data_IF_752503268733
#
_entry.id   IF_752503268733
#
_cell.length_a   1.000
_cell.length_b   1.000
_cell.length_c   1.000
_cell.angle_alpha   90.00
_cell.angle_beta   90.00
_cell.angle_gamma   90.00
#
_symmetry.space_group_name_H-M   'P 1'
#
loop_
_entity.id
_entity.type
_entity.pdbx_description
1 polymer ?
#
# COMPACT_ATOMS: atom_id res chain seq x y z
N UNK A 1 4.72 34.67 -25.99
CA UNK A 1 3.30 34.54 -25.59
C UNK A 1 2.76 33.93 -26.21
N UNK A 2 3.15 33.13 -27.23
CA UNK A 2 3.07 31.69 -28.18
C UNK A 2 3.19 30.51 -27.78
N UNK A 3 4.44 30.16 -26.40
CA UNK A 3 4.60 28.40 -26.57
C UNK A 3 3.67 28.01 -25.19
N UNK A 4 2.88 28.83 -24.48
CA UNK A 4 1.90 28.18 -23.45
C UNK A 4 0.75 27.45 -23.58
N UNK A 5 0.38 28.45 -25.28
CA UNK A 5 -0.87 27.52 -25.18
C UNK A 5 -0.67 26.26 -26.09
N UNK A 6 -0.04 26.05 -26.65
CA UNK A 6 0.37 24.29 -27.38
C UNK A 6 0.57 23.54 -26.41
N UNK A 7 1.41 23.70 -25.01
CA UNK A 7 1.60 23.05 -24.03
C UNK A 7 0.26 22.60 -23.45
N UNK A 8 -0.64 23.91 -23.09
CA UNK A 8 -2.01 23.61 -22.63
C UNK A 8 -2.81 22.51 -23.01
N UNK A 9 -2.53 22.45 -24.83
CA UNK A 9 -3.58 21.75 -25.42
C UNK A 9 -3.00 19.96 -25.25
N UNK A 10 -1.59 19.97 -25.39
CA UNK A 10 -1.14 18.53 -25.14
C UNK A 10 -1.35 17.62 -23.88
N UNK A 11 -1.30 18.60 -22.70
CA UNK A 11 -2.01 18.46 -21.54
C UNK A 11 -3.30 18.12 -21.42
N UNK A 12 -3.68 18.20 -21.92
CA UNK A 12 -5.43 18.15 -22.18
C UNK A 12 -6.06 16.59 -22.98
N UNK A 13 -5.33 16.79 -23.82
CA UNK A 13 -5.50 15.50 -24.55
C UNK A 13 -5.22 14.10 -23.92
N UNK A 14 -3.89 14.50 -23.31
CA UNK A 14 -3.19 13.28 -22.99
C UNK A 14 -4.25 12.96 -21.36
N UNK A 15 -4.35 13.67 -21.00
CA UNK A 15 -5.60 13.45 -19.92
C UNK A 15 -7.08 12.48 -20.35
N UNK A 16 -7.51 12.94 -21.25
CA UNK A 16 -8.66 12.09 -21.83
C UNK A 16 -8.04 10.61 -22.32
N UNK A 17 -6.86 10.35 -22.82
CA UNK A 17 -6.31 9.41 -23.33
C UNK A 17 -6.21 8.45 -22.13
N UNK A 18 -6.11 8.73 -20.99
CA UNK A 18 -5.72 8.05 -20.11
C UNK A 18 -6.69 7.97 -19.50
N UNK A 19 -7.79 8.96 -19.20
CA UNK A 19 -9.31 8.21 -18.43
C UNK A 19 -9.96 7.38 -19.68
N UNK A 20 -9.93 7.07 -20.80
CA UNK A 20 -10.35 6.20 -21.70
C UNK A 20 -9.14 4.60 -21.23
N UNK A 21 -8.48 4.70 -21.42
CA UNK A 21 -7.46 3.72 -21.23
C UNK A 21 -8.21 3.35 -19.63
N UNK A 22 -8.55 3.89 -18.95
CA UNK A 22 -8.75 3.08 -17.58
C UNK A 22 -10.07 2.82 -17.40
N UNK A 23 -11.05 3.21 -18.26
CA UNK A 23 -12.55 2.51 -18.95
C UNK A 23 -12.47 1.65 -19.30
N UNK A 24 -11.20 1.20 -20.56
CA UNK A 24 -11.09 0.14 -20.76
C UNK A 24 -10.86 -1.14 -19.98
N UNK A 25 -10.10 -0.76 -19.20
CA UNK A 25 -9.15 -1.85 -18.47
C UNK A 25 -10.30 -2.26 -17.20
N UNK A 26 -10.88 -1.47 -16.96
CA UNK A 26 -12.07 -1.74 -15.88
C UNK A 26 -13.82 -2.42 -16.71
N UNK A 27 -13.51 -1.94 -18.27
CA UNK A 27 -14.68 -3.04 -19.03
C UNK A 27 -13.85 -4.42 -19.20
N UNK A 28 -12.13 -4.84 -18.68
CA UNK A 28 -12.02 -5.98 -19.38
C UNK A 28 -11.23 -6.12 -20.25
N UNK A 29 -11.25 -5.12 -21.16
CA UNK A 29 -10.52 -5.02 -23.06
C UNK A 29 -8.78 -4.58 -22.24
N UNK A 30 -8.51 -5.42 -21.65
CA UNK A 30 -6.98 -5.47 -21.13
C UNK A 30 -6.30 -4.99 -21.78
N UNK A 31 -6.33 -5.97 -23.27
CA UNK A 31 -5.41 -5.47 -24.05
C UNK A 31 -5.23 -3.90 -25.08
N UNK A 32 -6.62 -3.47 -25.03
CA UNK A 32 -6.65 -1.66 -25.22
C UNK A 32 -6.40 -1.22 -24.42
N UNK A 33 -6.89 -1.32 -22.87
CA UNK A 33 -6.29 -0.66 -21.84
C UNK A 33 -4.59 -0.50 -22.01
N UNK A 34 -3.65 -1.42 -22.00
CA UNK A 34 -1.98 -2.01 -22.31
C UNK A 34 -2.02 -1.20 -23.50
N UNK A 35 -1.99 -1.22 -24.54
CA UNK A 35 -2.03 -0.30 -26.16
C UNK A 35 -1.97 1.28 -25.78
N UNK A 36 -2.90 1.41 -24.70
CA UNK A 36 -3.31 2.81 -24.70
C UNK A 36 -2.32 3.69 -23.50
N UNK A 37 -1.90 2.98 -22.66
CA UNK A 37 -1.41 3.13 -21.29
C UNK A 37 0.23 3.08 -21.86
N UNK A 38 0.71 1.91 -22.85
CA UNK A 38 2.09 2.24 -23.27
C UNK A 38 2.39 3.15 -24.19
N UNK A 39 1.67 3.87 -24.44
CA UNK A 39 1.68 5.50 -25.56
C UNK A 39 2.04 5.98 -24.53
N UNK A 40 0.79 6.29 -23.38
CA UNK A 40 1.62 7.65 -22.58
C UNK A 40 2.52 7.34 -21.25
N UNK A 41 2.99 6.49 -21.28
CA UNK A 41 3.89 5.23 -20.12
C UNK A 41 5.32 5.67 -21.02
N UNK A 42 5.20 5.62 -22.37
CA UNK A 42 7.07 6.04 -23.02
C UNK A 42 6.87 7.24 -23.09
N UNK A 43 6.15 8.43 -23.03
CA UNK A 43 6.28 9.99 -23.02
C UNK A 43 6.23 9.90 -21.33
N UNK A 44 6.30 8.99 -20.10
CA UNK A 44 7.08 9.61 -19.43
C UNK A 44 5.38 9.52 -18.33
N UNK A 45 4.20 9.30 -18.71
CA UNK A 45 3.13 9.85 -17.96
C UNK A 45 2.96 8.70 -16.42
N UNK A 46 3.26 9.35 -15.47
CA UNK A 46 3.52 8.56 -13.87
C UNK A 46 2.37 7.13 -13.64
N UNK A 47 1.06 7.58 -14.05
CA UNK A 47 -0.45 6.74 -13.59
C UNK A 47 -0.42 5.69 -14.50
N UNK A 48 0.75 6.27 -16.25
CA UNK A 48 0.36 5.09 -16.99
C UNK A 48 1.67 4.22 -16.86
N UNK A 49 3.12 4.36 -16.99
CA UNK A 49 3.30 3.75 -16.08
C UNK A 49 3.67 2.87 -15.03
N UNK A 50 2.53 3.16 -13.56
CA UNK A 50 2.34 2.67 -12.60
C UNK A 50 1.02 1.11 -13.32
N UNK A 51 -0.46 1.60 -14.41
CA UNK A 51 -0.89 0.87 -15.02
C UNK A 51 -0.38 -0.22 -15.61
N UNK A 52 0.69 -0.05 -16.50
CA UNK A 52 1.64 -1.15 -16.99
C UNK A 52 2.04 -2.09 -16.09
N UNK A 53 2.75 -1.30 -15.43
CA UNK A 53 3.16 -2.53 -14.35
C UNK A 53 2.23 -2.63 -13.34
N UNK A 54 0.78 -2.52 -13.46
CA UNK A 54 -0.24 -3.23 -12.44
C UNK A 54 -0.91 -4.33 -13.61
N UNK A 55 -1.01 -4.20 -14.99
CA UNK A 55 -1.03 -5.66 -15.74
C UNK A 55 -0.25 -6.69 -15.74
N UNK A 56 1.05 -6.22 -16.29
CA UNK A 56 1.71 -7.06 -16.16
C UNK A 56 2.07 -7.80 -15.03
N UNK A 57 2.07 -7.06 -13.12
CA UNK A 57 2.06 -7.98 -12.12
C UNK A 57 0.98 -8.73 -12.53
N UNK A 58 -0.16 -8.30 -12.79
CA UNK A 58 -1.62 -9.74 -12.93
C UNK A 58 -2.23 -9.99 -13.71
N UNK A 59 -1.53 -10.29 -14.86
CA UNK A 59 -1.02 -11.04 -15.35
C UNK A 59 -2.69 -10.67 -16.39
N UNK A 60 -2.83 -9.36 -17.04
CA UNK A 60 -4.39 -9.40 -17.58
C UNK A 60 -4.33 -9.33 -18.72
N UNK A 61 -4.95 -9.52 -19.69
CA UNK A 61 -5.14 -9.70 -20.77
C UNK A 61 -3.24 -10.67 -21.60
N UNK A 62 -2.38 -10.22 -20.81
CA UNK A 62 -0.85 -10.72 -20.71
C UNK A 62 -0.45 -11.65 -20.23
N UNK A 63 0.76 -12.39 -20.30
CA UNK A 63 1.27 -13.46 -19.24
C UNK A 63 2.07 -12.21 -17.97
N UNK A 64 1.79 -13.25 -17.13
CA UNK A 64 2.48 -12.39 -15.64
C UNK A 64 3.23 -12.02 -16.01
N UNK A 65 4.59 -10.65 -15.54
CA UNK A 65 5.35 -10.42 -15.75
C UNK A 65 6.03 -9.81 -14.25
N UNK A 66 6.45 -10.56 -13.68
CA UNK A 66 7.40 -9.25 -12.40
C UNK A 66 7.98 -8.74 -12.71
N UNK A 67 8.90 -9.01 -14.01
CA UNK A 67 10.18 -8.33 -14.21
C UNK A 67 9.50 -7.45 -14.86
N UNK A 68 9.01 -6.64 -15.95
CA UNK A 68 8.24 -5.73 -16.50
C UNK A 68 7.44 -4.82 -15.27
N UNK A 69 6.56 -5.81 -14.69
CA UNK A 69 6.09 -5.13 -13.27
C UNK A 69 7.33 -4.18 -12.56
N UNK A 70 7.87 -4.47 -12.13
CA UNK A 70 9.10 -3.90 -11.13
C UNK A 70 9.79 -2.44 -11.76
N UNK A 71 10.12 -2.99 -13.36
CA UNK A 71 10.36 -1.96 -14.03
C UNK A 71 9.69 -0.65 -14.47
N UNK A 72 8.55 -0.94 -14.88
CA UNK A 72 7.60 -0.24 -15.10
C UNK A 72 7.20 0.60 -13.57
N UNK A 73 6.96 -0.15 -12.46
CA UNK A 73 6.33 0.38 -11.11
C UNK A 73 7.86 1.55 -10.57
N UNK A 74 9.27 1.17 -11.12
CA UNK A 74 10.38 1.73 -10.72
C UNK A 74 10.68 2.89 -11.33
N UNK A 75 9.99 2.89 -12.72
CA UNK A 75 9.78 4.57 -13.44
C UNK A 75 8.61 5.55 -12.92
N UNK A 76 7.69 5.18 -12.59
CA UNK A 76 6.26 5.81 -11.92
C UNK A 76 6.79 5.94 -10.92
N UNK A 77 7.09 5.14 -9.63
CA UNK A 77 7.88 5.59 -8.60
C UNK A 77 9.04 6.63 -8.29
N UNK A 78 9.88 6.96 -9.09
CA UNK A 78 10.93 7.67 -9.04
C UNK A 78 10.03 8.96 -9.55
N UNK A 79 8.93 8.86 -9.96
CA UNK A 79 8.35 10.28 -10.13
C UNK A 79 7.20 11.12 -9.49
N UNK A 80 7.47 10.23 -8.10
CA UNK A 80 6.56 10.40 -6.84
C UNK A 80 5.41 9.63 -7.01
N UNK A 81 4.84 8.28 -7.73
CA UNK A 81 3.71 7.85 -7.75
C UNK A 81 3.21 7.05 -6.75
N UNK A 82 2.85 7.28 -5.65
CA UNK A 82 2.91 6.38 -4.63
C UNK A 82 2.51 5.57 -4.43
N UNK A 83 1.29 4.95 -5.23
CA UNK A 83 0.84 3.64 -5.63
C UNK A 83 1.70 2.53 -6.13
N UNK A 84 2.93 3.33 -7.14
CA UNK A 84 4.09 2.36 -7.86
C UNK A 84 4.73 2.85 -6.74
N UNK A 85 5.36 3.15 -5.97
CA UNK A 85 6.21 3.09 -4.65
C UNK A 85 5.90 2.03 -3.70
N UNK A 86 4.75 2.23 -3.03
CA UNK A 86 4.53 0.86 -2.93
C UNK A 86 4.54 -0.32 -3.02
N UNK A 87 3.60 -0.85 -4.76
CA UNK A 87 3.69 -1.80 -5.36
C UNK A 87 4.94 -2.29 -5.45
N UNK A 88 5.87 -1.71 -5.53
CA UNK A 88 7.28 -2.15 -6.02
C UNK A 88 8.36 -2.36 -4.91
N UNK A 89 7.82 -1.86 -3.64
CA UNK A 89 8.41 -2.32 -2.34
C UNK A 89 7.73 -3.74 -1.99
N UNK A 90 6.40 -3.82 -2.47
CA UNK A 90 5.87 -5.15 -2.38
C UNK A 90 5.97 -6.16 -2.97
N UNK A 91 6.69 -6.24 -4.33
CA UNK A 91 6.76 -6.91 -5.10
C UNK A 91 8.46 -7.16 -4.50
N UNK A 92 9.52 -6.69 -4.14
CA UNK A 92 11.01 -6.91 -3.98
C UNK A 92 10.88 -7.34 -2.41
N UNK A 93 9.67 -7.50 -1.60
CA UNK A 93 9.61 -7.65 -0.52
C UNK A 93 9.25 -9.23 -0.40
N UNK A 94 8.52 -9.98 -2.11
CA UNK A 94 7.97 -11.16 -2.29
C UNK A 94 9.19 -11.69 -3.24
N UNK A 95 10.02 -11.23 -3.42
CA UNK A 95 11.18 -11.67 -4.50
C UNK A 95 12.18 -13.07 -3.79
N UNK A 96 12.51 -13.75 -4.63
CA UNK A 96 13.76 -14.22 -3.93
C UNK A 96 14.94 -13.78 -2.75
N UNK A 97 15.11 -12.43 -3.59
CA UNK A 97 16.15 -12.16 -2.72
C UNK A 97 15.80 -10.85 -1.92
N UNK A 98 14.44 -11.43 -1.06
CA UNK A 98 13.74 -10.25 0.23
C UNK A 98 14.35 -10.43 1.11
N UNK A 99 15.71 -11.39 1.48
CA UNK A 99 16.95 -11.22 2.74
C UNK A 99 17.85 -10.75 1.88
N UNK A 100 18.34 -9.97 1.14
CA UNK A 100 19.53 -9.32 0.73
C UNK A 100 19.42 -8.12 1.38
N UNK A 101 20.34 -7.48 2.02
CA UNK A 101 20.35 -6.58 2.98
C UNK A 101 19.87 -4.97 1.47
N UNK A 102 20.76 -5.37 0.56
CA UNK A 102 20.26 -4.41 0.02
C UNK A 102 18.63 -3.94 -0.97
N UNK A 103 18.02 -5.45 -0.51
CA UNK A 103 16.98 -5.79 -1.23
C UNK A 103 15.77 -4.86 0.20
N UNK A 104 16.29 -5.43 1.27
CA UNK A 104 15.29 -4.62 2.18
C UNK A 104 15.33 -3.08 2.63
N UNK A 105 16.47 -2.67 2.14
CA UNK A 105 16.56 -1.46 2.45
C UNK A 105 15.74 -0.76 1.54
N UNK A 106 15.79 -1.20 -0.21
CA UNK A 106 14.78 -0.93 -1.07
C UNK A 106 13.69 -0.86 -0.40
N UNK A 107 13.03 -1.78 -0.03
CA UNK A 107 11.74 -2.26 0.56
C UNK A 107 11.63 -0.84 1.57
N UNK A 108 12.49 -1.02 2.56
CA UNK A 108 12.14 0.11 3.16
C UNK A 108 11.87 1.55 2.63
N UNK A 109 12.84 1.57 2.07
CA UNK A 109 13.07 3.34 1.31
C UNK A 109 11.73 3.63 0.72
N UNK A 110 11.18 2.93 -0.03
CA UNK A 110 10.09 2.78 -1.05
C UNK A 110 8.44 2.56 -0.12
N UNK A 111 8.58 2.13 0.90
CA UNK A 111 7.36 1.97 1.79
C UNK A 111 7.24 3.15 2.68
N UNK A 112 8.98 4.13 3.25
CA UNK A 112 8.98 5.42 3.51
C UNK A 112 8.32 6.50 2.74
N UNK A 113 8.42 6.39 1.25
CA UNK A 113 8.31 6.77 0.05
C UNK A 113 6.68 7.07 0.26
N UNK A 114 6.02 5.88 -0.17
CA UNK A 114 4.59 5.59 -0.49
C UNK A 114 4.36 6.16 1.27
N UNK A 115 4.32 5.96 2.47
CA UNK A 115 3.95 6.33 3.78
C UNK A 115 3.94 8.00 3.78
N UNK A 116 4.94 8.54 3.10
CA UNK A 116 5.14 10.16 2.96
C UNK A 116 4.21 11.01 2.35
N UNK A 117 4.11 10.23 0.90
CA UNK A 117 2.63 10.30 0.12
C UNK A 117 0.91 10.19 0.53
N UNK A 118 1.05 9.30 1.76
CA UNK A 118 -0.08 8.63 2.10
C UNK A 118 -0.78 7.90 1.93
N UNK A 119 0.03 6.72 1.47
CA UNK A 119 -0.40 5.50 1.26
C UNK A 119 -0.51 4.40 2.41
N UNK A 120 -1.62 4.26 3.24
CA UNK A 120 -1.95 3.41 4.43
C UNK A 120 -1.67 2.18 4.62
N UNK A 121 -1.80 1.96 3.51
CA UNK A 121 -1.15 0.20 3.48
C UNK A 121 0.60 0.17 3.66
N UNK A 122 1.59 1.18 2.75
CA UNK A 122 2.22 1.14 2.94
C UNK A 122 3.44 1.50 4.80
N UNK A 123 2.55 2.15 5.60
CA UNK A 123 2.43 2.30 6.53
C UNK A 123 2.38 1.24 7.34
N UNK A 124 1.48 0.99 6.96
CA UNK A 124 1.28 -1.08 7.95
C UNK A 124 2.32 -1.51 7.71
N UNK A 125 2.48 -1.66 6.13
CA UNK A 125 3.71 -2.50 5.94
C UNK A 125 5.33 -2.25 6.47
N UNK A 126 5.24 -0.93 6.13
CA UNK A 126 6.50 0.01 6.97
C UNK A 126 6.66 -0.65 8.95
N UNK A 127 5.08 -0.74 9.83
CA UNK A 127 5.36 -0.58 10.97
C UNK A 127 5.70 -2.22 11.22
N UNK A 128 5.03 -3.09 10.30
CA UNK A 128 5.19 -4.58 10.29
C UNK A 128 6.92 -4.47 10.14
N UNK A 129 8.31 -3.48 9.70
CA UNK A 129 9.36 -4.05 9.39
C UNK A 129 9.91 -3.63 10.51
N UNK A 130 9.28 -2.63 11.18
CA UNK A 130 9.82 -1.99 12.62
C UNK A 130 9.58 -2.71 13.82
N UNK A 131 8.40 -3.26 13.79
CA UNK A 131 7.99 -4.16 14.58
C UNK A 131 8.91 -5.21 14.68
N UNK A 132 9.09 -6.28 13.82
CA UNK A 132 9.94 -7.50 13.91
C UNK A 132 11.32 -6.94 13.47
N UNK A 133 12.22 -5.58 13.45
CA UNK A 133 13.24 -5.51 13.11
C UNK A 133 14.06 -6.06 11.99
N UNK A 134 12.96 -6.39 10.39
CA UNK A 134 13.15 -7.31 9.47
C UNK A 134 13.82 -5.55 8.59
N UNK A 135 15.57 -5.62 8.02
CA UNK A 135 15.82 -5.03 7.95
C UNK A 135 15.82 -3.61 8.05
N UNK A 136 15.58 -3.51 9.26
CA UNK A 136 15.60 -2.32 9.71
C UNK A 136 16.55 -2.25 11.70
N UNK A 137 16.68 -1.96 12.53
CA UNK A 137 16.64 -2.00 14.05
C UNK A 137 15.18 -1.79 14.33
N UNK A 138 14.79 -3.08 15.55
CA UNK A 138 13.42 -2.77 15.93
C UNK A 138 13.17 -2.03 16.66
N UNK A 139 12.20 -1.58 16.34
CA UNK A 139 11.38 0.02 17.16
C UNK A 139 9.71 -0.41 17.38
N UNK A 140 9.12 -0.49 18.14
CA UNK A 140 7.68 -1.11 18.62
C UNK A 140 7.35 0.53 18.80
N UNK A 141 7.83 1.74 19.53
CA UNK A 141 7.43 3.01 19.11
C UNK A 141 6.99 3.44 18.05
N UNK A 142 8.20 3.34 17.07
CA UNK A 142 8.17 3.72 15.67
C UNK A 142 6.75 3.12 14.85
N UNK A 143 6.67 1.73 15.33
CA UNK A 143 5.73 0.96 14.31
C UNK A 143 4.28 1.11 15.14
N UNK A 144 4.41 1.40 16.30
CA UNK A 144 3.41 1.98 17.00
C UNK A 144 2.57 3.22 16.24
N UNK A 145 3.38 4.50 15.97
CA UNK A 145 3.07 5.33 15.46
C UNK A 145 2.65 5.63 13.89
N UNK A 146 3.24 4.62 13.40
CA UNK A 146 3.12 4.44 11.71
C UNK A 146 1.46 3.17 11.97
N UNK A 147 1.13 2.17 12.54
CA UNK A 147 0.00 1.94 12.60
C UNK A 147 -1.49 2.76 13.01
N UNK A 148 -0.79 3.14 14.09
CA UNK A 148 -1.78 4.38 14.66
C UNK A 148 -1.95 5.17 13.39
N UNK A 149 -1.00 5.83 12.94
CA UNK A 149 -1.76 6.77 11.58
C UNK A 149 -2.33 6.05 10.21
N UNK A 150 -2.34 4.82 9.94
CA UNK A 150 -2.81 4.07 9.20
C UNK A 150 -4.22 3.41 9.68
N UNK A 151 -4.17 3.35 10.61
CA UNK A 151 -5.54 3.01 11.02
C UNK A 151 -6.72 4.25 11.51
N UNK A 152 -6.04 5.56 11.35
CA UNK A 152 -7.12 6.59 11.14
C UNK A 152 -7.36 7.07 10.13
N UNK A 153 -6.16 6.46 8.78
CA UNK A 153 -6.63 6.62 7.63
C UNK A 153 -7.29 5.63 7.06
N UNK A 154 -8.13 4.88 8.12
CA UNK A 154 -8.95 3.26 7.48
C UNK A 154 -8.05 2.59 6.93
N UNK A 155 -6.96 2.23 7.84
CA UNK A 155 -6.52 0.42 7.17
C UNK A 155 -6.79 -0.12 7.96
N UNK A 156 -7.49 -1.29 7.74
CA UNK A 156 -8.24 -2.30 8.55
C UNK A 156 -7.53 -3.49 9.31
N UNK A 157 -6.28 -3.52 8.44
CA UNK A 157 -5.21 -4.26 8.83
C UNK A 157 -4.34 -3.75 9.93
N UNK A 158 -4.14 -2.61 9.96
CA UNK A 158 -3.22 -1.41 10.64
C UNK A 158 -4.33 -1.03 11.66
N UNK A 159 -5.44 -1.43 12.00
CA UNK A 159 -6.29 -1.50 13.09
C UNK A 159 -6.45 -2.87 13.69
N UNK A 160 -5.91 -3.91 13.32
CA UNK A 160 -6.04 -5.08 13.82
C UNK A 160 -4.73 -4.85 14.77
N UNK A 161 -3.48 -4.56 13.70
CA UNK A 161 -2.20 -4.50 14.28
C UNK A 161 -1.81 -3.76 15.36
N UNK A 162 -2.93 -2.28 15.81
CA UNK A 162 -2.76 -1.84 16.41
C UNK A 162 -3.53 -2.01 17.51
N UNK A 163 -4.22 -2.55 17.32
CA UNK A 163 -5.14 -3.73 18.87
C UNK A 163 -4.17 -4.46 19.74
N UNK A 164 -3.55 -5.18 18.77
CA UNK A 164 -2.86 -6.22 19.28
C UNK A 164 -1.76 -5.51 20.09
N UNK A 165 -1.06 -4.72 19.73
CA UNK A 165 0.10 -3.72 20.28
C UNK A 165 -0.81 -2.93 21.82
N UNK A 166 -2.09 -2.75 21.85
CA UNK A 166 -2.74 -2.25 23.27
C UNK A 166 -3.00 -3.46 23.58
N UNK A 167 -3.61 -4.35 23.17
CA UNK A 167 -4.07 -5.59 24.38
C UNK A 167 -3.03 -6.08 24.77
N UNK A 168 -2.04 -6.37 24.40
CA UNK A 168 -0.75 -7.49 25.26
C UNK A 168 0.55 -6.51 25.63
N UNK A 169 0.16 -5.20 25.23
CA UNK A 169 1.43 -4.01 26.14
C UNK A 169 2.78 -4.54 24.98
N UNK A 170 2.92 -4.54 23.71
CA UNK A 170 4.14 -4.76 22.82
C UNK A 170 4.88 -3.20 22.66
N UNK A 171 5.34 -3.26 23.66
CA UNK A 171 6.52 -1.87 23.68
C UNK A 171 5.88 -0.14 23.54
N UNK A 172 4.39 -0.39 24.44
CA UNK A 172 3.56 0.81 24.89
C UNK A 172 2.58 0.19 26.11
N UNK A 173 2.47 1.22 26.51
CA UNK A 173 0.91 0.31 27.76
C UNK A 173 0.24 -0.06 27.30
N UNK A 174 -0.32 -1.24 28.11
CA UNK A 174 -1.78 -1.85 27.35
C UNK A 174 -2.98 -0.71 27.55
N UNK A 175 -3.75 -0.85 26.62
CA UNK A 175 -5.35 -0.52 26.73
C UNK A 175 -5.98 -1.41 26.11
N UNK A 176 -6.87 -2.37 26.99
CA UNK A 176 -7.90 -3.02 26.44
C UNK A 176 -9.32 -2.88 25.98
N UNK A 177 -10.00 -1.20 26.23
CA UNK A 177 -10.59 -0.62 25.49
C UNK A 177 -10.44 -0.61 24.57
N UNK A 178 -9.00 0.55 24.15
CA UNK A 178 -8.38 0.90 22.63
C UNK A 178 -8.77 -0.34 21.80
N UNK A 179 -8.10 -1.81 22.53
CA UNK A 179 -8.18 -2.90 21.43
C UNK A 179 -9.16 -3.31 20.78
N UNK A 180 -9.80 -3.64 22.11
CA UNK A 180 -11.22 -3.57 21.53
C UNK A 180 -12.37 -2.97 20.58
N UNK A 181 -12.25 -1.46 20.58
CA UNK A 181 -12.92 -0.02 20.22
C UNK A 181 -12.26 -0.62 18.85
N UNK A 182 -10.66 -1.10 18.46
CA UNK A 182 -9.91 -1.04 17.13
C UNK A 182 -10.40 -2.44 16.44
N UNK A 183 -10.40 -3.31 17.21
CA UNK A 183 -10.90 -4.80 16.44
C UNK A 183 -12.42 -4.66 16.08
N UNK A 184 -13.41 -3.91 16.78
CA UNK A 184 -14.63 -3.82 16.35
C UNK A 184 -14.53 -2.90 14.86
N UNK A 185 -14.06 -1.87 15.22
CA UNK A 185 -13.59 -1.20 13.64
C UNK A 185 -13.26 -2.12 12.44
N UNK A 186 -12.40 -2.98 12.97
CA UNK A 186 -11.79 -3.86 11.66
C UNK A 186 -12.78 -4.67 11.18
N UNK A 187 -13.38 -5.26 12.11
CA UNK A 187 -14.68 -6.11 11.79
C UNK A 187 -15.87 -5.64 10.97
N UNK A 188 -16.21 -4.32 11.57
CA UNK A 188 -17.43 -3.35 10.39
C UNK A 188 -16.65 -3.09 9.57
N UNK A 189 -15.05 -3.32 9.12
CA UNK A 189 -14.77 -3.01 7.86
C UNK A 189 -14.56 -4.41 6.95
N UNK A 190 -14.93 -5.48 7.39
CA UNK A 190 -14.86 -6.92 6.63
C UNK A 190 -13.78 -7.84 7.51
N UNK A 191 -12.90 -7.13 8.16
CA UNK A 191 -11.66 -8.08 8.63
C UNK A 191 -12.21 -9.35 9.63
N UNK A 192 -12.62 -10.02 9.15
CA UNK A 192 -13.55 -11.70 9.98
C UNK A 192 -12.37 -11.56 10.80
N UNK A 193 -11.06 -11.95 10.43
CA UNK A 193 -9.62 -12.45 11.52
C UNK A 193 -9.94 -11.63 12.90
N UNK A 194 -10.27 -10.34 12.88
CA UNK A 194 -10.24 -9.38 14.05
C UNK A 194 -11.24 -10.08 15.39
N UNK A 195 -12.36 -11.01 14.57
CA UNK A 195 -13.25 -11.70 15.99
C UNK A 195 -12.02 -12.77 16.37
N UNK A 196 -11.61 -13.29 15.90
CA UNK A 196 -10.13 -13.99 17.16
C UNK A 196 -9.72 -13.15 18.21
N UNK A 197 -9.22 -12.27 17.83
CA UNK A 197 -8.66 -11.46 18.63
C UNK A 197 -9.36 -10.93 19.79
N UNK A 198 -10.60 -10.46 18.86
CA UNK A 198 -11.60 -10.01 19.77
C UNK A 198 -12.56 -11.05 21.30
N UNK A 199 -12.37 -12.45 20.65
CA UNK A 199 -12.36 -13.55 21.71
C UNK A 199 -11.71 -13.74 22.61
N UNK A 200 -10.19 -13.62 22.07
CA UNK A 200 -9.39 -14.04 23.44
C UNK A 200 -9.31 -12.64 23.93
N UNK A 201 -9.34 -11.45 23.80
CA UNK A 201 -9.89 -10.37 24.41
C UNK A 201 -10.58 -10.56 25.59
N UNK A 202 -11.64 -10.68 25.31
CA UNK A 202 -13.01 -10.72 25.98
C UNK A 202 -13.06 -11.51 27.14
N UNK A 203 -12.33 -13.16 26.49
CA UNK A 203 -11.54 -14.32 27.64
C UNK A 203 -10.73 -13.53 28.44
N UNK A 204 -9.86 -12.93 28.20
CA UNK A 204 -8.84 -12.55 29.22
C UNK A 204 -9.50 -11.29 30.01
N UNK A 205 -9.92 -10.04 29.67
CA UNK A 205 -10.46 -9.24 29.85
C UNK A 205 -12.29 -8.52 29.54
N UNK A 206 -12.94 -9.42 30.74
CA UNK A 206 -14.47 -9.21 30.00
C UNK A 206 -14.88 -8.26 30.33
N UNK A 207 -14.55 -7.14 31.29
CA UNK A 207 -14.72 -5.77 31.69
C UNK A 207 -14.38 -4.97 30.56
N UNK A 208 -13.51 -5.43 29.53
CA UNK A 208 -13.55 -4.66 28.39
C UNK A 208 -14.17 -4.56 27.18
N UNK A 209 -15.23 -5.28 27.19
CA UNK A 209 -15.86 -5.84 26.27
C UNK A 209 -17.31 -6.07 26.90
N UNK A 210 -17.61 -5.25 28.09
CA UNK A 210 -19.10 -5.44 28.73
C UNK A 210 -19.88 -4.29 27.71
N UNK A 211 -19.71 -3.10 27.36
CA UNK A 211 -19.88 -1.26 27.28
C UNK A 211 -20.94 -1.86 25.21
N UNK A 212 -21.13 -2.85 24.71
CA UNK A 212 -21.32 -2.83 23.63
C UNK A 212 -23.18 -3.46 23.26
#
# INVERSE_FOLDING_TARGET
MRFLWIILIAAGLAAGEFDEAVTEYKQGNYIKALDAFYVLAKEGHPKAQFNVGLIYANGKGVNKDIYQAKEWYKKAAKQGNTAAQYNLAKLISQSSDKTDPGAQEEVRYWYEKAAEGGQKEAMNDLALLYLKGSGVKQNKRKAFGLFKKAAQLGDASAQINLALMYAWGEGIPNDKVKAYNNLKQALRQGKTEASVYLERLCKESSWACQND
#
